data_IF_183808416418
#
_entry.id   IF_183808416418
#
_cell.length_a   1.000
_cell.length_b   1.000
_cell.length_c   1.000
_cell.angle_alpha   90.00
_cell.angle_beta   90.00
_cell.angle_gamma   90.00
#
_symmetry.space_group_name_H-M   'P 1'
#
loop_
_entity.id
_entity.type
_entity.pdbx_description
1 polymer ?
#
# COMPACT_ATOMS: atom_id res chain seq x y z
N UNK A 1 -16.72 13.85 -5.26
CA UNK A 1 -16.12 15.29 -5.37
C UNK A 1 -15.99 16.28 -4.65
N UNK A 2 -16.04 16.08 -2.77
CA UNK A 2 -15.10 16.54 -2.14
C UNK A 2 -13.54 16.17 -2.00
N UNK A 3 -13.99 14.76 -2.18
CA UNK A 3 -12.02 14.02 -1.93
C UNK A 3 -11.20 14.24 -3.55
N UNK A 4 -11.63 14.26 -4.49
CA UNK A 4 -10.58 14.55 -5.40
C UNK A 4 -10.51 15.78 -6.02
N UNK A 5 -11.02 16.71 -5.10
CA UNK A 5 -10.40 18.39 -5.09
C UNK A 5 -9.77 18.63 -4.27
N UNK A 6 -10.00 17.83 -2.90
CA UNK A 6 -8.79 18.24 -1.95
C UNK A 6 -7.12 17.54 -1.93
N UNK A 7 -7.85 15.96 -3.08
CA UNK A 7 -6.45 15.81 -3.43
C UNK A 7 -5.85 16.45 -4.03
N UNK A 8 -6.31 17.19 -5.43
CA UNK A 8 -5.67 17.78 -6.07
C UNK A 8 -5.39 19.23 -5.51
N UNK A 9 -6.06 19.29 -4.50
CA UNK A 9 -5.44 20.90 -4.02
C UNK A 9 -4.25 20.54 -3.02
N UNK A 10 -4.03 19.64 -2.10
CA UNK A 10 -3.03 19.06 -1.69
C UNK A 10 -1.90 18.10 -2.37
N UNK A 11 -2.03 18.03 -3.58
CA UNK A 11 -0.99 17.15 -4.57
C UNK A 11 -0.41 18.43 -4.96
N UNK A 12 -0.95 19.89 -5.30
CA UNK A 12 -0.52 20.67 -5.92
C UNK A 12 0.71 21.76 -5.36
N UNK A 13 0.35 21.32 -3.89
CA UNK A 13 1.59 21.87 -2.90
C UNK A 13 2.69 21.41 -3.06
N UNK A 14 2.69 20.04 -3.82
CA UNK A 14 3.80 19.23 -3.45
C UNK A 14 4.59 19.15 -1.95
N UNK A 15 5.56 19.79 -1.64
CA UNK A 15 5.70 19.24 -0.58
C UNK A 15 5.63 19.52 0.93
N UNK A 16 4.54 20.39 0.95
CA UNK A 16 4.58 21.55 1.79
C UNK A 16 2.79 21.42 2.62
N UNK A 17 2.76 19.60 2.72
CA UNK A 17 1.75 19.84 3.48
C UNK A 17 1.23 20.03 4.65
N UNK A 18 0.62 20.62 5.70
CA UNK A 18 0.31 20.39 6.84
C UNK A 18 0.93 19.22 7.37
N UNK A 19 1.45 19.10 8.73
CA UNK A 19 1.83 17.89 9.48
C UNK A 19 0.15 17.30 9.83
N UNK A 20 -0.39 18.67 10.78
CA UNK A 20 -1.71 18.42 10.93
C UNK A 20 -2.52 17.88 10.14
N UNK A 21 -2.31 17.89 8.88
CA UNK A 21 -3.43 17.62 8.15
C UNK A 21 -3.09 15.80 6.88
N UNK A 22 -2.08 15.20 7.45
CA UNK A 22 -1.60 14.01 7.06
C UNK A 22 -2.22 13.06 7.07
N UNK A 23 -2.68 12.78 8.67
CA UNK A 23 -3.49 12.13 9.30
C UNK A 23 -5.02 11.98 8.98
N UNK A 24 -5.70 13.17 9.08
CA UNK A 24 -6.80 13.41 8.49
C UNK A 24 -6.89 12.67 6.57
N UNK A 25 -5.69 13.06 6.09
CA UNK A 25 -5.94 13.00 4.74
C UNK A 25 -5.61 11.23 4.52
N UNK A 26 -4.87 10.62 5.42
CA UNK A 26 -4.64 9.30 5.46
C UNK A 26 -6.01 8.92 5.63
N UNK A 27 -6.98 9.25 6.87
CA UNK A 27 -8.33 8.42 6.79
C UNK A 27 -9.00 8.50 6.35
N UNK A 28 -9.30 9.97 4.64
CA UNK A 28 -9.89 10.19 3.96
C UNK A 28 -9.61 9.36 2.72
N UNK A 29 -8.54 8.95 2.32
CA UNK A 29 -8.02 8.16 1.40
C UNK A 29 -8.32 6.40 1.98
N UNK A 30 -8.12 6.25 3.18
CA UNK A 30 -8.98 4.93 3.75
C UNK A 30 -10.45 4.96 3.46
N UNK A 31 -11.01 5.47 3.63
CA UNK A 31 -12.53 5.94 3.19
C UNK A 31 -12.71 5.58 1.99
N UNK A 32 -11.91 5.71 1.06
CA UNK A 32 -11.94 5.96 -0.31
C UNK A 32 -10.62 4.75 -0.91
N UNK A 33 -10.77 3.71 -0.13
CA UNK A 33 -9.76 2.84 -0.25
C UNK A 33 -9.77 1.99 -1.43
N UNK A 34 -11.02 1.34 -2.34
CA UNK A 34 -11.38 1.02 -3.32
C UNK A 34 -10.69 1.88 -4.91
N UNK A 35 -10.54 3.09 -4.62
CA UNK A 35 -10.56 4.21 -5.48
C UNK A 35 -9.05 4.33 -5.70
N UNK A 36 -8.67 4.41 -4.53
CA UNK A 36 -7.01 4.66 -3.82
C UNK A 36 -6.14 3.40 -4.43
N UNK A 37 -6.69 2.41 -4.26
CA UNK A 37 -6.32 0.81 -4.57
C UNK A 37 -6.08 1.16 -6.08
N UNK A 38 -6.87 1.40 -6.96
CA UNK A 38 -7.16 1.28 -8.27
C UNK A 38 -6.35 2.57 -8.79
N UNK A 39 -5.98 3.43 -7.83
CA UNK A 39 -5.35 4.22 -8.54
C UNK A 39 -3.41 3.70 -8.64
N UNK A 40 -3.35 3.01 -7.28
CA UNK A 40 -2.22 2.70 -7.05
C UNK A 40 -1.34 1.54 -8.07
N UNK A 41 -2.64 0.82 -8.30
CA UNK A 41 -2.68 -0.63 -8.74
C UNK A 41 -2.50 -0.50 -10.81
N UNK A 42 -3.32 0.34 -10.69
CA UNK A 42 -3.39 0.32 -12.59
C UNK A 42 -2.27 0.95 -13.29
N UNK A 43 -1.46 0.15 -13.60
CA UNK A 43 -0.69 -0.24 -14.60
C UNK A 43 -1.05 0.52 -15.72
N UNK A 44 -1.93 0.92 -16.58
CA UNK A 44 -2.55 0.89 -17.67
C UNK A 44 -3.22 2.13 -17.63
N UNK A 45 -3.85 2.43 -16.94
CA UNK A 45 -5.00 3.84 -16.55
C UNK A 45 -5.89 3.49 -17.19
N UNK A 46 -6.40 2.17 -17.70
CA UNK A 46 -7.56 1.83 -18.11
C UNK A 46 -8.81 1.29 -17.03
N UNK A 47 -8.13 0.53 -15.68
CA UNK A 47 -8.99 0.25 -14.95
C UNK A 47 -9.44 1.49 -14.51
N UNK A 48 -10.66 1.25 -14.81
CA UNK A 48 -11.83 2.75 -13.76
C UNK A 48 -11.83 2.06 -12.22
N UNK A 49 -12.59 2.64 -11.28
CA UNK A 49 -13.26 2.18 -10.09
C UNK A 49 -14.74 1.56 -10.55
N UNK A 50 -15.21 0.59 -9.81
CA UNK A 50 -16.44 0.10 -10.40
C UNK A 50 -17.27 1.01 -9.88
N UNK A 51 -17.04 1.87 -8.66
CA UNK A 51 -17.65 3.03 -7.63
C UNK A 51 -16.70 4.06 -7.38
N UNK A 52 -17.32 4.91 -7.02
CA UNK A 52 -16.66 6.09 -7.12
C UNK A 52 -15.80 6.77 -7.91
N UNK A 53 -15.35 8.04 -7.45
CA UNK A 53 -14.46 8.79 -8.63
C UNK A 53 -13.11 7.98 -8.94
N UNK A 54 -12.78 8.46 -10.54
CA UNK A 54 -11.55 8.33 -10.59
C UNK A 54 -10.27 8.99 -9.91
N UNK A 55 -9.27 8.34 -9.93
CA UNK A 55 -8.13 9.30 -9.26
C UNK A 55 -6.75 9.10 -9.99
N UNK A 56 -6.13 10.58 -10.09
CA UNK A 56 -5.12 10.67 -10.88
C UNK A 56 -4.37 10.13 -10.18
N UNK A 57 -3.19 8.81 -10.53
CA UNK A 57 -2.08 8.58 -9.79
C UNK A 57 -0.87 9.08 -9.17
N UNK A 58 -0.48 10.78 -10.32
CA UNK A 58 0.08 11.55 -9.63
C UNK A 58 0.17 11.87 -8.31
N UNK A 59 -1.56 12.43 -8.00
CA UNK A 59 -1.96 13.22 -7.20
C UNK A 59 -2.04 12.27 -6.06
N UNK A 60 -2.25 10.92 -6.47
CA UNK A 60 -2.25 10.09 -5.47
C UNK A 60 -0.81 9.74 -4.61
N UNK A 61 0.36 10.11 -5.45
CA UNK A 61 1.35 9.29 -5.00
C UNK A 61 2.18 10.75 -4.24
N UNK A 62 1.91 12.04 -4.45
CA UNK A 62 2.36 13.11 -3.84
C UNK A 62 1.56 12.81 -2.71
N UNK A 63 0.68 12.84 -2.21
CA UNK A 63 -0.15 12.67 -1.08
C UNK A 63 0.12 12.09 -0.20
N UNK A 64 0.59 10.79 -1.20
CA UNK A 64 0.75 9.00 0.02
C UNK A 64 2.69 9.79 0.07
N UNK A 65 3.16 10.46 -0.68
CA UNK A 65 4.76 10.86 -0.10
C UNK A 65 4.54 11.22 1.21
N UNK A 66 3.40 12.51 1.21
CA UNK A 66 3.26 13.36 2.53
C UNK A 66 2.86 12.89 3.62
N UNK A 67 1.89 12.20 3.81
CA UNK A 67 1.32 11.06 4.65
C UNK A 67 2.35 10.00 5.09
N UNK A 68 3.26 9.30 4.31
CA UNK A 68 4.60 8.23 4.87
C UNK A 68 5.85 9.49 5.91
N UNK A 69 5.38 10.79 6.01
CA UNK A 69 6.27 11.85 6.60
C UNK A 69 6.23 11.87 7.92
N UNK A 70 5.05 10.97 8.47
CA UNK A 70 4.39 10.84 9.47
C UNK A 70 4.05 9.50 9.90
N UNK A 71 4.69 8.85 11.12
CA UNK A 71 4.33 7.17 11.42
C UNK A 71 2.89 6.96 11.31
N UNK A 72 2.04 7.53 12.25
CA UNK A 72 0.46 7.32 12.70
C UNK A 72 0.07 7.41 10.94
N UNK A 73 0.42 8.44 10.57
CA UNK A 73 -0.59 8.48 9.10
C UNK A 73 -0.69 7.40 8.29
N UNK A 74 1.21 7.58 7.76
CA UNK A 74 1.37 6.04 7.58
C UNK A 74 0.77 4.80 7.65
N UNK A 75 0.57 4.36 8.94
CA UNK A 75 0.67 3.03 8.99
C UNK A 75 -0.77 3.07 9.40
N UNK A 76 -2.06 4.24 9.37
CA UNK A 76 -3.28 4.24 8.87
C UNK A 76 -3.38 3.86 7.58
N UNK A 77 -2.90 4.71 6.78
CA UNK A 77 -2.89 4.54 5.38
C UNK A 77 -2.73 2.96 4.62
N UNK A 78 -1.44 2.27 5.51
CA UNK A 78 -1.00 0.91 5.13
C UNK A 78 -2.20 -0.32 5.64
N UNK A 79 -2.99 0.11 6.58
CA UNK A 79 -3.79 -0.43 7.32
C UNK A 79 -4.92 -0.88 6.29
N UNK A 80 -5.42 0.78 5.93
CA UNK A 80 -6.51 0.18 4.67
C UNK A 80 -6.38 0.37 3.51
N UNK A 81 -4.88 0.10 3.34
CA UNK A 81 -4.34 -0.24 2.10
C UNK A 81 -4.73 -1.96 2.25
N UNK A 82 -4.27 -2.56 3.13
CA UNK A 82 -4.13 -3.93 3.16
C UNK A 82 -5.72 -4.41 3.00
N UNK A 83 -6.78 -3.38 3.89
CA UNK A 83 -7.63 -4.29 3.37
C UNK A 83 -8.73 -4.09 2.22
N UNK A 84 -7.81 -2.88 1.79
CA UNK A 84 -9.00 -2.50 0.06
C UNK A 84 -8.18 -3.75 -1.11
N UNK A 85 -6.99 -4.43 -0.70
CA UNK A 85 -6.11 -5.08 -1.40
C UNK A 85 -6.78 -6.44 -1.24
N UNK A 86 -6.88 -6.95 0.27
CA UNK A 86 -7.99 -8.37 0.40
C UNK A 86 -8.96 -8.06 -0.20
N UNK A 87 -9.97 -7.14 0.04
CA UNK A 87 -11.30 -7.07 -0.51
C UNK A 87 -11.56 -7.25 -2.08
N UNK A 88 -10.18 -6.80 -2.47
CA UNK A 88 -10.34 -6.62 -4.00
C UNK A 88 -10.26 -8.73 -4.70
N UNK A 89 -9.37 -8.88 -3.27
CA UNK A 89 -9.08 -10.46 -3.94
C UNK A 89 -10.35 -11.10 -3.55
N UNK A 90 -11.19 -10.66 -3.34
CA UNK A 90 -12.59 -11.45 -2.64
C UNK A 90 -13.86 -10.91 -3.54
N UNK A 91 -13.39 -10.18 -4.89
CA UNK A 91 -14.28 -9.46 -5.81
C UNK A 91 -14.23 -10.55 -6.53
N UNK A 92 -15.20 -11.02 -7.14
CA UNK A 92 -15.69 -12.15 -7.78
C UNK A 92 -16.19 -11.87 -9.52
N UNK A 93 -16.15 -10.37 -9.30
CA UNK A 93 -16.23 -10.12 -11.02
C UNK A 93 -14.98 -9.74 -11.42
N UNK A 94 -13.81 -9.82 -10.49
CA UNK A 94 -12.49 -9.47 -11.55
C UNK A 94 -11.65 -11.27 -11.72
N UNK A 95 -10.59 -10.98 -12.51
CA UNK A 95 -9.91 -11.97 -12.89
C UNK A 95 -8.62 -12.20 -11.52
N UNK A 96 -8.79 -13.22 -10.70
CA UNK A 96 -7.94 -13.62 -9.70
C UNK A 96 -6.43 -13.04 -10.18
N UNK A 97 -6.03 -13.52 -11.10
CA UNK A 97 -3.93 -12.91 -11.83
C UNK A 97 -4.19 -11.44 -11.33
N UNK A 98 -5.15 -10.84 -12.15
CA UNK A 98 -5.12 -9.28 -11.46
C UNK A 98 -5.40 -8.60 -10.33
N UNK A 99 -6.21 -9.25 -9.84
CA UNK A 99 -6.15 -8.58 -7.86
C UNK A 99 -4.62 -8.78 -7.37
N UNK A 100 -4.02 -10.50 -7.55
CA UNK A 100 -2.89 -10.16 -7.18
C UNK A 100 -1.98 -9.40 -8.01
N UNK A 101 -1.42 -9.37 -9.11
CA UNK A 101 -0.86 -8.33 -9.69
C UNK A 101 -0.92 -6.54 -9.01
N UNK A 102 -2.09 -6.67 -8.99
CA UNK A 102 -2.74 -5.34 -8.19
C UNK A 102 -2.59 -4.61 -7.11
N UNK A 103 -2.55 -5.96 -5.75
CA UNK A 103 -1.94 -5.80 -4.87
C UNK A 103 -0.55 -5.45 -4.36
N UNK A 104 0.61 -6.64 -5.40
CA UNK A 104 1.22 -6.38 -5.83
C UNK A 104 1.73 -4.34 -6.16
N UNK A 105 1.29 -3.96 -7.02
CA UNK A 105 1.54 -2.92 -7.75
C UNK A 105 1.13 -1.81 -6.52
N UNK A 106 0.13 -2.04 -6.03
CA UNK A 106 -0.01 -1.12 -4.68
C UNK A 106 1.26 -0.92 -3.38
N UNK A 107 1.94 -2.16 -2.95
CA UNK A 107 2.49 -2.52 -1.76
C UNK A 107 3.70 -1.67 -3.00
N UNK A 108 4.19 -1.63 -3.71
CA UNK A 108 5.43 -1.02 -4.67
C UNK A 108 4.70 0.34 -4.42
N UNK A 109 4.01 0.70 -5.37
CA UNK A 109 3.38 2.10 -5.17
C UNK A 109 3.71 2.69 -3.58
N UNK A 110 3.58 1.87 -2.89
CA UNK A 110 3.24 2.71 -1.27
C UNK A 110 5.13 2.53 -0.69
N UNK A 111 5.54 1.89 -1.24
CA UNK A 111 7.33 1.78 -1.05
C UNK A 111 7.39 2.78 -1.25
N UNK A 112 7.66 3.16 -3.06
CA UNK A 112 8.16 4.35 -3.53
C UNK A 112 7.56 5.62 -2.99
N UNK A 113 6.19 5.77 -2.62
CA UNK A 113 6.08 6.92 -1.96
C UNK A 113 6.80 7.70 -0.55
N UNK A 114 6.99 6.13 0.31
CA UNK A 114 7.75 6.22 1.15
C UNK A 114 9.19 6.52 1.13
N UNK A 115 9.49 5.86 0.42
CA UNK A 115 11.20 6.33 -0.45
C UNK A 115 11.25 7.79 -0.33
N UNK A 116 10.87 8.35 -1.40
CA UNK A 116 10.43 9.75 -1.38
C UNK A 116 10.49 10.33 -0.33
N UNK A 117 9.80 10.24 0.45
CA UNK A 117 9.61 10.75 1.90
C UNK A 117 10.82 10.79 2.59
N UNK A 118 11.55 9.74 2.59
CA UNK A 118 12.53 9.90 3.51
C UNK A 118 13.76 10.09 3.03
N UNK A 119 13.88 10.23 1.54
CA UNK A 119 15.25 10.85 0.71
C UNK A 119 14.82 12.63 0.97
N UNK A 120 14.12 12.99 0.76
CA UNK A 120 13.90 14.76 0.70
C UNK A 120 13.99 14.90 2.04
N UNK A 121 13.42 13.99 3.11
CA UNK A 121 13.72 14.75 4.86
C UNK A 121 14.85 13.96 5.67
N UNK A 122 16.50 14.13 4.66
CA UNK A 122 17.50 13.32 5.46
C UNK A 122 17.95 14.33 6.94
N UNK A 123 17.40 15.13 7.27
CA UNK A 123 17.40 15.49 8.84
C UNK A 123 16.25 15.09 10.13
N UNK A 124 15.14 14.41 9.78
CA UNK A 124 14.29 14.06 10.73
C UNK A 124 13.76 12.12 10.75
N UNK A 125 15.25 11.88 10.24
CA UNK A 125 15.66 10.69 10.32
C UNK A 125 15.67 9.61 11.57
N UNK A 126 14.84 9.83 12.53
CA UNK A 126 14.64 8.56 13.39
C UNK A 126 13.18 8.53 13.73
N UNK A 127 12.28 7.72 13.21
CA UNK A 127 11.53 6.61 13.37
C UNK A 127 12.36 6.62 15.23
N UNK A 128 13.38 6.44 15.61
CA UNK A 128 13.75 5.73 16.58
C UNK A 128 13.49 6.38 17.97
N UNK A 129 12.86 7.56 18.14
CA UNK A 129 12.43 8.60 19.00
C UNK A 129 10.53 8.03 19.09
N UNK A 130 9.88 7.74 18.08
CA UNK A 130 8.23 7.36 18.28
C UNK A 130 8.45 5.97 18.08
N UNK A 131 9.44 5.25 18.61
CA UNK A 131 8.89 3.55 18.62
C UNK A 131 8.59 3.49 19.76
N UNK A 132 7.09 3.54 19.85
CA UNK A 132 6.18 3.09 20.97
C UNK A 132 5.42 2.55 20.75
N UNK A 133 5.20 1.27 20.34
CA UNK A 133 4.19 0.10 19.47
C UNK A 133 2.64 -0.14 20.25
N UNK A 134 2.16 1.00 20.83
CA UNK A 134 1.08 0.87 21.37
C UNK A 134 -0.41 0.89 20.42
N UNK A 135 -0.47 1.72 19.23
CA UNK A 135 -1.00 2.15 18.41
C UNK A 135 -1.32 1.79 17.39
N UNK A 136 -2.02 0.31 17.25
CA UNK A 136 -2.42 -0.65 16.91
C UNK A 136 -4.07 -0.70 16.61
N UNK A 137 -4.05 -0.30 18.02
CA UNK A 137 -5.77 -0.74 18.43
C UNK A 137 -6.45 0.27 17.76
N UNK A 138 -5.77 2.11 17.57
CA UNK A 138 -6.34 2.89 17.42
C UNK A 138 -6.99 3.05 15.73
N UNK A 139 -5.80 2.79 15.17
CA UNK A 139 -6.12 2.47 13.35
C UNK A 139 -7.25 2.27 12.75
N UNK A 140 -7.65 0.58 13.47
CA UNK A 140 -8.53 -0.10 12.92
C UNK A 140 -9.95 0.56 12.63
N UNK A 141 -9.67 1.06 13.24
CA UNK A 141 -11.91 1.97 13.71
C UNK A 141 -11.68 3.20 13.04
N UNK A 142 -10.09 2.96 12.14
CA UNK A 142 -11.15 4.02 10.72
C UNK A 142 -11.05 3.63 9.10
N UNK A 143 -10.66 2.03 9.53
CA UNK A 143 -11.01 1.17 8.40
C UNK A 143 -12.53 1.02 8.15
N UNK A 144 -13.21 0.88 7.24
CA UNK A 144 -14.37 0.78 6.83
C UNK A 144 -14.54 -0.93 6.67
N UNK A 145 -15.78 -1.16 7.72
CA UNK A 145 -16.02 -2.47 7.69
C UNK A 145 -16.45 -3.61 6.04
N UNK A 146 -14.84 -4.08 5.84
CA UNK A 146 -15.46 -5.46 4.79
C UNK A 146 -16.11 -6.69 5.78
N UNK A 147 -16.62 -7.07 4.81
CA UNK A 147 -17.09 -8.35 5.01
C UNK A 147 -16.42 -9.70 5.91
N UNK A 148 -16.84 -10.43 6.99
CA UNK A 148 -16.15 -10.69 7.89
C UNK A 148 -14.21 -11.65 7.85
N UNK A 149 -14.88 -12.28 6.32
CA UNK A 149 -13.76 -13.04 5.76
C UNK A 149 -13.00 -11.94 5.22
N UNK A 150 -12.91 -11.03 4.53
CA UNK A 150 -11.74 -9.99 3.88
C UNK A 150 -11.65 -9.21 5.25
N UNK A 151 -12.09 -9.11 6.51
CA UNK A 151 -11.26 -8.29 7.74
C UNK A 151 -10.67 -9.02 7.84
N UNK A 152 -10.39 -10.36 8.36
CA UNK A 152 -9.50 -10.95 9.02
C UNK A 152 -8.49 -11.36 8.24
N UNK A 153 -8.35 -11.46 6.60
CA UNK A 153 -7.75 -12.10 6.09
C UNK A 153 -6.30 -10.35 5.89
N UNK A 154 -7.51 -9.26 6.03
CA UNK A 154 -6.82 -7.93 6.12
C UNK A 154 -5.82 -7.28 7.38
N UNK A 155 -6.72 -7.83 8.86
CA UNK A 155 -5.85 -7.96 9.76
C UNK A 155 -4.90 -9.14 9.94
N UNK A 156 -4.87 -10.33 9.15
CA UNK A 156 -3.52 -10.77 9.05
C UNK A 156 -2.34 -10.24 8.58
N UNK A 157 -2.67 -9.92 7.17
CA UNK A 157 -1.71 -8.85 6.47
C UNK A 157 -0.99 -7.89 6.86
N UNK A 158 -1.77 -6.78 8.07
CA UNK A 158 -1.62 -5.58 8.77
C UNK A 158 -1.06 -6.49 9.70
N UNK A 159 -0.96 -7.67 10.33
CA UNK A 159 0.22 -7.97 11.13
C UNK A 159 1.69 -8.47 10.78
N UNK A 160 1.42 -8.97 9.84
CA UNK A 160 2.92 -9.35 9.48
C UNK A 160 3.15 -8.05 8.62
N UNK A 161 2.61 -6.96 7.95
CA UNK A 161 3.45 -6.04 7.98
C UNK A 161 3.92 -5.06 9.16
N UNK A 162 2.94 -5.26 10.36
CA UNK A 162 3.65 -4.53 11.44
C UNK A 162 5.05 -5.07 12.02
N UNK A 163 4.84 -6.69 11.85
CA UNK A 163 6.28 -7.47 12.00
C UNK A 163 7.82 -6.61 11.08
N UNK A 164 6.88 -6.56 9.93
CA UNK A 164 8.11 -6.26 9.00
C UNK A 164 8.72 -4.46 9.13
N UNK A 165 7.92 -4.15 10.01
CA UNK A 165 8.11 -2.61 10.71
C UNK A 165 9.02 -2.77 12.02
N UNK A 166 8.67 -3.44 12.55
CA UNK A 166 9.45 -3.86 14.10
C UNK A 166 10.99 -4.28 13.70
N UNK A 167 11.32 -5.66 12.72
CA UNK A 167 12.33 -5.65 12.43
C UNK A 167 13.50 -4.79 11.84
N UNK A 168 12.60 -3.52 11.22
CA UNK A 168 13.06 -2.37 10.63
C UNK A 168 14.02 -1.65 11.42
N UNK A 169 13.19 -1.36 12.64
CA UNK A 169 13.44 -0.42 13.66
C UNK A 169 14.78 -1.13 14.52
N UNK A 170 14.26 -2.92 14.72
CA UNK A 170 15.66 -3.08 15.33
C UNK A 170 16.90 -3.78 14.41
N UNK A 171 16.51 -3.78 13.62
CA UNK A 171 18.16 -3.25 12.50
C UNK A 171 18.65 -1.96 12.13
N UNK A 172 20.06 -1.37 12.70
CA UNK A 172 20.71 -0.74 13.02
C UNK A 172 21.08 -0.37 11.65
N UNK A 173 20.89 -0.94 10.53
CA UNK A 173 21.88 -0.96 9.40
C UNK A 173 21.15 -0.05 8.66
N UNK A 174 21.48 0.83 8.74
CA UNK A 174 21.89 2.10 7.54
C UNK A 174 22.47 1.76 5.99
N UNK A 175 21.81 0.91 5.53
CA UNK A 175 21.92 0.95 4.17
C UNK A 175 20.78 1.20 3.30
N UNK A 176 20.91 2.08 2.90
CA UNK A 176 19.81 3.24 2.52
C UNK A 176 19.17 2.48 1.23
N UNK A 177 19.63 1.79 0.29
CA UNK A 177 19.36 1.40 -0.88
C UNK A 177 19.15 0.02 -0.96
N UNK A 178 19.70 -0.89 -0.34
CA UNK A 178 19.56 -2.36 -0.28
C UNK A 178 18.43 -2.85 0.85
N UNK A 179 18.47 -2.54 1.75
CA UNK A 179 17.45 -3.07 3.19
C UNK A 179 16.03 -2.80 2.60
N UNK A 180 15.61 -1.60 2.16
CA UNK A 180 14.21 -1.12 1.83
C UNK A 180 12.99 -2.42 0.95
N UNK A 181 13.89 -3.09 -0.21
CA UNK A 181 13.53 -4.03 -0.97
C UNK A 181 13.54 -5.15 -0.28
N UNK A 182 14.42 -5.46 0.99
CA UNK A 182 14.06 -7.18 1.62
C UNK A 182 13.25 -6.83 2.53
N UNK A 183 12.49 -6.16 2.98
CA UNK A 183 11.66 -5.54 4.59
C UNK A 183 10.13 -5.46 4.19
N UNK A 184 9.69 -6.23 3.22
CA UNK A 184 7.88 -5.86 2.92
C UNK A 184 7.86 -7.32 2.45
N UNK A 185 8.64 -8.48 2.48
CA UNK A 185 8.65 -10.11 2.79
C UNK A 185 7.48 -10.95 3.44
N UNK A 186 6.93 -10.57 4.20
CA UNK A 186 6.17 -10.78 5.42
C UNK A 186 4.73 -10.38 4.94
N UNK A 187 4.82 -9.06 4.26
CA UNK A 187 3.61 -8.36 4.23
C UNK A 187 2.91 -9.04 2.61
N UNK A 188 4.36 -9.14 1.62
CA UNK A 188 3.77 -9.88 0.07
C UNK A 188 3.30 -11.55 0.65
N UNK A 189 4.38 -11.88 1.11
CA UNK A 189 3.73 -13.47 1.62
C UNK A 189 2.29 -13.51 2.37
N UNK A 190 2.32 -12.35 3.46
CA UNK A 190 0.72 -12.58 3.47
C UNK A 190 -0.66 -12.18 2.52
N UNK A 191 -0.17 -11.34 1.86
CA UNK A 191 -0.96 -11.24 0.74
C UNK A 191 -1.19 -12.17 -0.44
N UNK A 192 -0.02 -12.68 -0.87
CA UNK A 192 -0.37 -14.25 -1.44
C UNK A 192 -0.64 -15.03 -0.76
N UNK A 193 -0.87 -15.57 0.34
CA UNK A 193 -1.53 -15.90 1.32
C UNK A 193 -2.88 -16.26 0.70
N UNK A 194 -3.40 -15.04 1.36
CA UNK A 194 -4.89 -14.51 0.93
C UNK A 194 -5.24 -14.81 0.03
N UNK A 195 -4.58 -13.97 -1.16
CA UNK A 195 -4.46 -14.35 -2.37
C UNK A 195 -5.13 -15.94 -2.85
N UNK A 196 -4.39 -16.73 -2.30
CA UNK A 196 -4.54 -17.79 -2.34
C UNK A 196 -5.59 -18.88 -1.77
N UNK A 197 -5.80 -17.89 -0.09
CA UNK A 197 -7.10 -18.79 0.25
C UNK A 197 -8.51 -18.51 -0.60
N UNK A 198 -8.64 -17.35 -0.71
CA UNK A 198 -9.76 -16.84 -1.32
C UNK A 198 -10.06 -17.58 -3.04
N UNK A 199 -8.76 -17.96 -3.19
CA UNK A 199 -9.11 -18.21 -4.87
C UNK A 199 -8.49 -19.60 -4.82
N UNK A 200 -8.54 -20.04 -4.35
CA UNK A 200 -7.98 -22.24 -4.26
C UNK A 200 -8.51 -22.74 -5.57
N UNK A 201 -9.36 -22.72 -5.69
CA UNK A 201 -9.87 -23.03 -6.96
C UNK A 201 -9.50 -22.65 -8.34
N UNK A 202 -8.70 -21.32 -8.42
CA UNK A 202 -8.46 -21.01 -9.42
C UNK A 202 -7.20 -21.50 -9.33
N UNK A 203 -5.96 -21.29 -8.01
CA UNK A 203 -5.05 -21.45 -8.11
C UNK A 203 -5.13 -23.64 -7.96
N UNK A 204 -5.63 -24.45 -7.48
CA UNK A 204 -5.96 -25.80 -8.19
C UNK A 204 -5.87 -26.36 -9.47
N UNK A 205 -6.55 -25.75 -10.26
CA UNK A 205 -6.37 -25.46 -11.80
C UNK A 205 -5.24 -25.01 -12.45
N UNK A 206 -4.27 -23.93 -12.12
CA UNK A 206 -2.69 -23.67 -12.43
C UNK A 206 -1.68 -22.99 -11.24
N UNK A 207 -0.89 -24.26 -12.31
CA UNK A 207 0.28 -24.86 -11.56
C UNK A 207 1.18 -23.74 -11.06
N UNK A 208 1.22 -22.17 -11.93
CA UNK A 208 1.87 -20.98 -11.38
C UNK A 208 1.36 -20.06 -10.23
N UNK A 209 0.17 -21.11 -9.72
CA UNK A 209 -0.68 -19.87 -8.86
C UNK A 209 -0.60 -20.61 -7.65
N UNK A 210 -0.18 -21.83 -7.54
CA UNK A 210 -0.34 -22.63 -6.59
C UNK A 210 0.59 -21.89 -5.21
N UNK A 211 0.53 -22.09 -4.13
CA UNK A 211 1.38 -21.70 -3.31
C UNK A 211 2.98 -22.63 -2.80
N UNK A 212 2.68 -23.89 -3.34
CA UNK A 212 3.89 -24.94 -3.47
C UNK A 212 5.21 -23.94 -4.40
N UNK A 213 6.49 -24.57 -3.80
CA UNK A 213 7.44 -23.86 -4.51
C UNK A 213 7.93 -22.44 -4.49
N UNK A 214 6.86 -21.86 -4.04
CA UNK A 214 7.40 -20.26 -3.49
C UNK A 214 7.00 -19.27 -4.95
N UNK A 215 6.41 -19.98 -6.31
CA UNK A 215 6.15 -19.44 -7.46
C UNK A 215 5.02 -18.24 -7.11
N UNK A 216 4.32 -18.20 -6.69
CA UNK A 216 3.33 -17.08 -5.62
C UNK A 216 3.93 -16.23 -5.45
N UNK A 217 5.00 -16.11 -4.68
CA UNK A 217 5.77 -14.88 -3.63
C UNK A 217 6.74 -14.69 -4.45
N UNK A 218 6.86 -14.90 -5.59
CA UNK A 218 8.06 -14.25 -6.58
C UNK A 218 6.78 -13.33 -7.50
N UNK A 219 5.61 -14.12 -7.66
CA UNK A 219 5.02 -13.30 -8.69
C UNK A 219 4.52 -12.08 -8.11
N UNK A 220 3.70 -12.19 -6.80
CA UNK A 220 3.72 -10.77 -6.26
C UNK A 220 4.99 -10.05 -6.28
N UNK A 221 5.79 -10.40 -5.51
CA UNK A 221 7.42 -9.84 -5.17
C UNK A 221 8.16 -8.91 -6.77
N UNK A 222 7.65 -9.96 -7.86
CA UNK A 222 7.53 -9.18 -9.05
C UNK A 222 6.62 -7.62 -9.38
N UNK A 223 5.84 -8.13 -9.17
CA UNK A 223 4.68 -7.03 -9.69
C UNK A 223 4.68 -5.73 -8.70
N UNK A 224 5.28 -6.09 -7.55
CA UNK A 224 5.78 -4.99 -6.35
C UNK A 224 7.07 -4.31 -6.97
N UNK A 225 7.46 -4.92 -7.11
CA UNK A 225 9.23 -4.54 -8.00
C UNK A 225 8.66 -3.60 -9.40
N UNK A 226 8.10 -3.93 -10.31
CA UNK A 226 7.43 -2.98 -11.43
C UNK A 226 6.19 -2.24 -11.12
N UNK A 227 6.21 -2.35 -10.09
CA UNK A 227 5.42 -1.36 -9.68
C UNK A 227 5.90 0.25 -8.89
N UNK A 228 6.61 0.14 -8.30
CA UNK A 228 7.89 0.51 -7.83
C UNK A 228 8.68 1.41 -9.20
N UNK A 229 9.04 0.72 -10.15
CA UNK A 229 9.78 1.24 -10.98
C UNK A 229 9.12 1.67 -11.61
N UNK A 230 7.98 1.48 -12.33
CA UNK A 230 6.79 2.63 -12.73
C UNK A 230 6.76 4.33 -12.44
N UNK A 231 6.22 4.16 -11.02
CA UNK A 231 6.46 5.12 -10.23
C UNK A 231 7.42 6.18 -9.75
N UNK A 232 9.06 5.05 -9.86
CA UNK A 232 10.05 5.57 -9.29
C UNK A 232 10.50 6.83 -11.19
N UNK A 233 9.80 6.28 -12.36
CA UNK A 233 10.27 6.93 -13.35
C UNK A 233 8.97 8.14 -13.27
N UNK A 234 8.11 8.46 -12.45
CA UNK A 234 6.93 9.81 -12.47
C UNK A 234 7.85 10.88 -12.25
N UNK A 235 8.95 10.74 -11.86
CA UNK A 235 10.24 11.95 -11.49
C UNK A 235 10.68 12.74 -12.51
N UNK A 236 10.14 11.82 -13.81
CA UNK A 236 10.89 12.46 -15.48
C UNK A 236 9.71 13.71 -16.04
N UNK A 237 8.28 13.84 -15.34
CA UNK A 237 7.51 14.75 -15.97
C UNK A 237 7.39 16.12 -14.53
N UNK A 238 7.77 16.28 -14.03
CA UNK A 238 7.48 17.70 -13.37
C UNK A 238 7.24 18.79 -14.35
N UNK A 239 6.61 20.00 -14.47
CA UNK A 239 6.11 20.94 -15.03
C UNK A 239 7.47 21.95 -14.81
#
# INVERSE_FOLDING_TARGET
RVFVKALGELSAKGDDMPAALRGDMAKIMVNHGHEVHVAMSDASETRKPEHGPQLESDQVMAVTKQISRTKESYDTLQAGMNHAMVADFHDKSRNPVDTLKSAGYTVGFMEEARRHALKDDLRDYTWDKAVSYHTTGGMLNFVPVVGDAAQRGADMVTSAWIQDEEKRAESKVVDENKAVFADRKRQLNALARQWHEVNKEYAAHNDEYKLADGVLYKKIDGSANDGNDRFGKVRGRQP
#
